data_IF_762137683106
#
_entry.id   IF_762137683106
#
_cell.length_a   1.000
_cell.length_b   1.000
_cell.length_c   1.000
_cell.angle_alpha   90.00
_cell.angle_beta   90.00
_cell.angle_gamma   90.00
#
_symmetry.space_group_name_H-M   'P 1'
#
loop_
_entity.id
_entity.type
_entity.pdbx_description
1 polymer ?
#
# COMPACT_ATOMS: atom_id res chain seq x y z
N UNK A 1 18.29 -15.89 -50.15
CA UNK A 1 17.73 -16.41 -49.61
C UNK A 1 17.03 -15.78 -48.45
N UNK A 2 15.53 -15.22 -48.84
CA UNK A 2 14.61 -13.97 -47.54
C UNK A 2 14.07 -15.24 -46.53
N UNK A 3 14.20 -14.35 -45.16
CA UNK A 3 13.65 -14.24 -44.02
C UNK A 3 13.61 -15.77 -43.44
N UNK A 4 13.48 -15.21 -42.12
CA UNK A 4 12.68 -15.80 -40.85
C UNK A 4 13.01 -16.20 -39.11
N UNK A 5 12.26 -15.26 -38.27
CA UNK A 5 12.10 -15.70 -37.23
C UNK A 5 13.33 -15.98 -36.21
N UNK A 6 13.06 -15.87 -34.68
CA UNK A 6 11.77 -14.63 -33.81
C UNK A 6 12.91 -14.63 -32.68
N UNK A 7 12.27 -13.18 -32.22
CA UNK A 7 12.80 -12.96 -30.85
C UNK A 7 12.43 -13.38 -29.89
N UNK A 8 12.16 -14.12 -28.97
CA UNK A 8 12.42 -13.73 -27.65
C UNK A 8 12.88 -15.29 -26.26
N UNK A 9 13.19 -14.85 -25.24
CA UNK A 9 13.49 -15.37 -24.28
C UNK A 9 13.82 -14.87 -22.99
N UNK A 10 13.50 -13.69 -22.63
CA UNK A 10 12.95 -13.05 -21.59
C UNK A 10 14.25 -13.39 -20.61
N UNK A 11 15.16 -12.30 -20.33
CA UNK A 11 15.10 -12.29 -19.27
C UNK A 11 14.49 -12.18 -18.04
N UNK A 12 14.45 -12.91 -17.23
CA UNK A 12 13.85 -13.42 -15.73
C UNK A 12 14.40 -11.72 -15.14
N UNK A 13 13.61 -11.36 -15.42
CA UNK A 13 13.54 -9.81 -14.45
C UNK A 13 12.48 -10.92 -13.31
N UNK A 14 13.23 -10.95 -12.56
CA UNK A 14 12.63 -11.67 -11.02
C UNK A 14 12.18 -10.29 -11.04
N UNK A 15 10.71 -10.25 -10.57
CA UNK A 15 10.03 -9.21 -10.26
C UNK A 15 10.12 -9.27 -9.26
N UNK A 16 10.84 -8.82 -8.24
CA UNK A 16 11.73 -8.55 -6.62
C UNK A 16 10.28 -7.53 -6.49
N UNK A 17 9.04 -8.25 -5.95
CA UNK A 17 7.60 -7.09 -5.80
C UNK A 17 8.56 -6.38 -4.78
N UNK A 18 8.39 -5.05 -5.65
CA UNK A 18 9.02 -4.04 -4.59
C UNK A 18 8.02 -3.35 -3.91
N UNK A 19 7.79 -4.53 -2.47
CA UNK A 19 7.25 -4.47 -0.73
C UNK A 19 7.95 -3.18 -0.37
N UNK A 20 7.11 -2.32 -0.69
CA UNK A 20 6.86 -0.75 0.02
C UNK A 20 6.95 -0.92 1.52
N UNK A 21 6.47 -2.36 1.80
CA UNK A 21 6.48 -1.88 3.46
C UNK A 21 7.58 -3.54 3.32
N UNK A 22 8.84 -3.53 4.49
CA UNK A 22 9.67 -4.66 4.60
C UNK A 22 8.57 -5.90 5.52
N UNK A 23 9.25 -6.84 5.56
CA UNK A 23 8.59 -8.17 6.23
C UNK A 23 8.44 -8.08 7.78
N UNK A 24 9.24 -7.53 8.37
CA UNK A 24 9.17 -6.91 9.57
C UNK A 24 7.58 -5.88 10.43
N UNK A 25 7.99 -4.61 9.21
CA UNK A 25 6.83 -4.20 9.54
C UNK A 25 5.70 -4.60 8.46
N UNK A 26 5.34 -5.45 8.11
CA UNK A 26 4.00 -6.04 7.75
C UNK A 26 3.62 -7.13 9.26
N UNK A 27 4.57 -7.89 9.52
CA UNK A 27 4.18 -8.74 10.62
C UNK A 27 3.69 -7.91 12.02
N UNK A 28 4.75 -6.86 12.20
CA UNK A 28 4.19 -5.49 12.78
C UNK A 28 3.02 -5.22 12.77
N UNK A 29 2.64 -4.79 11.64
CA UNK A 29 1.05 -3.84 11.41
C UNK A 29 0.21 -5.14 11.40
N UNK A 30 0.45 -6.39 11.12
CA UNK A 30 -0.51 -7.06 11.37
C UNK A 30 -0.74 -8.20 12.54
N UNK A 31 -0.18 -8.05 13.66
CA UNK A 31 -0.06 -7.84 14.81
C UNK A 31 -0.94 -7.11 15.48
N UNK A 32 -0.80 -5.87 15.78
CA UNK A 32 -1.64 -3.82 15.41
C UNK A 32 -2.76 -4.27 14.73
N UNK A 33 -2.96 -4.53 13.69
CA UNK A 33 -4.70 -5.01 13.38
C UNK A 33 -5.40 -6.07 14.14
N UNK A 34 -4.65 -7.25 14.20
CA UNK A 34 -5.18 -8.65 15.06
C UNK A 34 -5.56 -7.50 16.71
N UNK A 35 -4.81 -7.24 17.37
CA UNK A 35 -4.85 -6.65 18.55
C UNK A 35 -5.82 -5.80 18.91
N UNK A 36 -6.16 -5.28 17.49
CA UNK A 36 -7.48 -3.87 17.61
C UNK A 36 -8.63 -4.27 16.63
N UNK A 37 -8.53 -5.48 16.59
CA UNK A 37 -10.11 -6.22 15.79
C UNK A 37 -10.29 -4.53 14.41
N UNK A 38 -8.81 -4.65 13.66
CA UNK A 38 -9.09 -4.42 12.42
C UNK A 38 -8.57 -4.97 11.12
N UNK A 39 -9.03 -4.20 10.27
CA UNK A 39 -8.13 -5.04 8.88
C UNK A 39 -6.82 -4.27 8.90
N UNK A 40 -5.52 -4.84 8.55
CA UNK A 40 -4.60 -4.56 8.48
C UNK A 40 -4.21 -2.99 7.21
N UNK A 41 -5.28 -2.75 6.39
CA UNK A 41 -5.36 -1.50 5.75
C UNK A 41 -6.11 -0.76 6.59
N UNK A 42 -6.98 -1.01 7.56
CA UNK A 42 -7.19 0.43 8.50
C UNK A 42 -6.39 0.35 9.46
N UNK A 43 -5.70 -0.30 9.98
CA UNK A 43 -4.18 -0.16 10.60
C UNK A 43 -3.11 0.53 10.18
N UNK A 44 -3.16 0.70 9.06
CA UNK A 44 -2.01 1.73 8.35
C UNK A 44 -2.67 2.80 8.28
N UNK A 45 -4.00 2.90 7.47
CA UNK A 45 -4.58 4.28 7.60
C UNK A 45 -4.19 4.91 8.20
N UNK A 46 -4.51 3.96 9.83
CA UNK A 46 -4.49 4.74 11.07
C UNK A 46 -2.99 5.70 11.75
N UNK A 47 -2.25 4.62 11.42
CA UNK A 47 -1.09 4.94 11.79
C UNK A 47 -0.41 5.99 10.95
N UNK A 48 -0.65 5.78 9.76
CA UNK A 48 -0.02 7.07 8.95
C UNK A 48 -0.54 8.24 9.39
N UNK A 49 -2.43 8.52 9.62
CA UNK A 49 -2.89 9.53 9.78
C UNK A 49 -2.18 9.97 11.56
N UNK A 50 -2.04 8.90 12.37
CA UNK A 50 -1.41 9.55 13.44
C UNK A 50 -0.07 10.50 13.53
N UNK A 51 0.65 9.74 12.75
CA UNK A 51 1.60 10.16 12.21
C UNK A 51 2.10 11.40 11.60
N UNK A 52 1.18 11.93 10.35
CA UNK A 52 1.21 12.84 9.80
C UNK A 52 0.36 14.02 10.69
N UNK A 53 -0.29 14.03 11.84
CA UNK A 53 -0.81 14.81 12.89
C UNK A 53 0.43 14.94 14.03
N UNK A 54 0.92 14.68 14.08
CA UNK A 54 2.37 14.46 14.86
C UNK A 54 3.40 15.69 14.23
N UNK A 55 3.73 15.27 12.78
CA UNK A 55 4.67 15.45 12.69
C UNK A 55 4.76 16.68 11.66
N UNK A 56 3.63 16.99 10.86
CA UNK A 56 3.07 18.41 10.28
C UNK A 56 2.11 19.27 10.97
N UNK A 57 2.30 20.36 11.01
CA UNK A 57 1.82 21.91 12.00
C UNK A 57 0.27 21.79 10.49
N UNK A 58 -0.46 20.78 10.81
CA UNK A 58 -1.56 21.38 9.30
C UNK A 58 -2.29 21.58 10.35
N UNK A 59 -3.59 22.44 9.74
CA UNK A 59 -4.91 23.15 10.07
C UNK A 59 -5.46 21.81 10.04
N UNK A 60 -6.08 22.23 11.31
CA UNK A 60 -7.65 21.23 12.42
C UNK A 60 -8.46 20.71 11.23
N UNK A 61 -8.49 21.15 10.09
CA UNK A 61 -9.60 20.47 8.81
C UNK A 61 -9.35 19.86 7.79
N UNK A 62 -8.14 19.37 8.10
CA UNK A 62 -7.77 18.42 6.41
C UNK A 62 -7.47 17.19 6.61
N UNK A 63 -7.63 16.35 7.88
CA UNK A 63 -7.76 15.20 8.36
C UNK A 63 -9.27 14.19 8.48
N UNK A 64 -10.06 14.52 7.34
CA UNK A 64 -11.39 13.89 7.23
C UNK A 64 -11.21 12.68 6.21
N UNK A 65 -10.05 12.14 6.70
CA UNK A 65 -9.26 10.87 5.21
C UNK A 65 -10.44 9.69 5.32
N UNK A 66 -11.50 9.74 6.12
CA UNK A 66 -12.39 8.57 6.24
C UNK A 66 -13.37 9.09 4.84
N UNK A 67 -13.45 10.63 4.53
CA UNK A 67 -14.02 10.35 3.01
C UNK A 67 -13.33 10.10 1.58
N UNK A 68 -12.13 9.43 1.85
CA UNK A 68 -11.29 9.64 0.54
C UNK A 68 -10.57 8.24 0.03
N UNK A 69 -10.99 7.09 1.16
CA UNK A 69 -10.33 6.05 0.75
C UNK A 69 -11.65 4.96 0.66
N UNK A 70 -12.70 5.10 0.66
CA UNK A 70 -13.86 4.19 0.36
C UNK A 70 -14.60 4.77 -1.26
N UNK A 71 -13.82 5.48 -1.97
CA UNK A 71 -14.76 5.54 -3.04
C UNK A 71 -13.83 4.91 -4.19
N UNK A 72 -13.42 3.94 -4.09
CA UNK A 72 -12.56 2.67 -4.94
C UNK A 72 -13.68 1.43 -4.97
N UNK A 73 -14.99 1.51 -4.11
CA UNK A 73 -15.42 0.02 -3.92
C UNK A 73 -17.22 0.50 -5.09
N UNK A 74 -17.16 1.50 -5.40
CA UNK A 74 -18.32 2.11 -6.70
C UNK A 74 -17.70 2.58 -7.97
N UNK A 75 -17.67 1.60 -8.83
CA UNK A 75 -17.53 1.90 -10.02
C UNK A 75 -18.52 0.35 -10.36
N UNK A 76 -19.59 0.65 -10.91
CA UNK A 76 -20.63 0.01 -11.11
C UNK A 76 -20.19 -0.71 -12.94
#
# INVERSE_FOLDING_TARGET
MSAAVIDRGEGSMESRDDKVLDEVMLEGLALLAAANDRSIEEELNRAVEAYLRQELPLPAGIFHLEGHFLNRAETK
#
